data_IF_551665615661
#
_entry.id   IF_551665615661
#
_cell.length_a   1.000
_cell.length_b   1.000
_cell.length_c   1.000
_cell.angle_alpha   90.00
_cell.angle_beta   90.00
_cell.angle_gamma   90.00
#
_symmetry.space_group_name_H-M   'P 1'
#
loop_
_entity.id
_entity.type
_entity.pdbx_description
1 polymer ?
#
# COMPACT_ATOMS: atom_id res chain seq x y z
N UNK A 1 11.71 7.93 -28.16
CA UNK A 1 11.67 6.31 -27.82
C UNK A 1 10.07 5.97 -27.81
N UNK A 2 9.61 6.38 -26.39
CA UNK A 2 8.72 5.68 -26.76
C UNK A 2 7.19 6.15 -27.01
N UNK A 3 7.20 7.38 -27.14
CA UNK A 3 5.99 8.03 -28.09
C UNK A 3 6.28 7.37 -29.64
N UNK A 4 7.50 7.24 -30.26
CA UNK A 4 7.57 7.03 -31.66
C UNK A 4 7.58 5.88 -32.04
N UNK A 5 7.96 4.57 -30.71
CA UNK A 5 7.10 2.91 -30.95
C UNK A 5 5.48 3.35 -30.47
N UNK A 6 4.61 4.20 -29.85
CA UNK A 6 3.56 3.77 -29.60
C UNK A 6 3.56 2.90 -28.45
N UNK A 7 4.43 2.92 -27.55
CA UNK A 7 4.43 2.01 -26.48
C UNK A 7 3.38 1.62 -25.74
N UNK A 8 2.54 0.50 -25.77
CA UNK A 8 1.15 0.36 -24.71
C UNK A 8 1.85 0.54 -23.12
N UNK A 9 2.96 0.23 -22.81
CA UNK A 9 3.53 0.22 -21.42
C UNK A 9 5.42 0.63 -21.37
N UNK A 10 5.64 1.73 -20.62
CA UNK A 10 6.70 1.91 -20.07
C UNK A 10 6.93 1.31 -18.89
N UNK A 11 8.33 -0.16 -19.09
CA UNK A 11 8.64 -0.41 -17.20
C UNK A 11 10.24 -0.23 -17.17
N UNK A 12 10.49 0.15 -16.05
CA UNK A 12 11.74 0.33 -15.33
C UNK A 12 11.71 0.06 -14.29
N UNK A 13 13.14 -0.85 -13.76
CA UNK A 13 13.28 -1.00 -12.64
C UNK A 13 14.23 -0.34 -12.15
N UNK A 14 14.71 -0.23 -10.90
CA UNK A 14 15.94 -0.77 -10.00
C UNK A 14 17.17 -0.78 -10.18
N UNK A 15 18.07 -0.72 -9.94
CA UNK A 15 19.32 -1.09 -10.48
C UNK A 15 19.65 -2.80 -9.91
N UNK A 16 18.97 -2.59 -8.56
CA UNK A 16 19.16 -4.12 -8.13
C UNK A 16 17.55 -4.96 -8.70
N UNK A 17 16.66 -4.74 -9.11
CA UNK A 17 15.57 -4.91 -9.87
C UNK A 17 14.96 -5.37 -8.91
N UNK A 18 14.31 -4.95 -7.95
CA UNK A 18 13.73 -5.72 -6.74
C UNK A 18 12.16 -4.52 -6.93
N UNK A 19 12.41 -3.20 -7.71
CA UNK A 19 10.98 -2.51 -7.70
C UNK A 19 10.71 -2.31 -8.99
N UNK A 20 9.88 -2.21 -9.45
CA UNK A 20 8.66 -2.06 -10.66
C UNK A 20 8.39 -0.82 -10.78
N UNK A 21 8.82 0.30 -11.67
CA UNK A 21 8.03 1.75 -11.74
C UNK A 21 7.14 1.17 -13.04
N UNK A 22 5.89 1.29 -13.67
CA UNK A 22 5.03 1.36 -14.62
C UNK A 22 4.63 2.80 -14.62
N UNK A 23 4.51 2.96 -16.31
CA UNK A 23 3.29 4.04 -16.92
C UNK A 23 2.89 3.14 -18.15
N UNK A 24 1.67 3.72 -18.34
CA UNK A 24 0.65 3.36 -19.41
C UNK A 24 0.16 4.42 -20.25
N UNK A 25 0.26 3.99 -21.52
CA UNK A 25 -0.16 4.87 -22.75
C UNK A 25 -1.86 4.92 -22.71
N UNK A 26 -2.35 6.23 -22.31
CA UNK A 26 -3.97 6.17 -22.05
C UNK A 26 -4.12 7.51 -22.27
N UNK A 27 -5.14 7.64 -23.39
CA UNK A 27 -5.91 8.88 -24.15
C UNK A 27 -5.01 9.37 -25.08
N UNK A 28 -3.75 9.28 -25.36
CA UNK A 28 -2.53 9.80 -25.69
C UNK A 28 -1.39 10.12 -25.11
N UNK A 29 -1.74 10.37 -23.69
CA UNK A 29 -0.35 10.74 -22.63
C UNK A 29 -0.45 9.20 -21.88
N UNK A 30 0.84 9.63 -21.17
CA UNK A 30 1.67 8.33 -20.35
C UNK A 30 1.21 9.09 -19.05
N UNK A 31 0.61 7.84 -18.05
CA UNK A 31 0.38 7.69 -16.77
C UNK A 31 1.06 7.10 -16.54
N UNK A 32 1.64 7.35 -15.43
CA UNK A 32 2.16 6.66 -13.76
C UNK A 32 1.55 6.25 -12.90
N UNK A 33 1.63 5.08 -12.42
CA UNK A 33 1.29 4.35 -11.62
C UNK A 33 1.89 3.62 -10.62
N UNK A 34 1.44 4.32 -9.17
CA UNK A 34 2.08 4.64 -8.02
C UNK A 34 2.15 2.49 -7.71
N UNK A 35 2.88 2.54 -6.38
CA UNK A 35 3.03 1.58 -5.87
C UNK A 35 1.90 0.67 -5.28
N UNK A 36 0.71 1.76 -4.62
CA UNK A 36 -0.34 0.76 -3.85
C UNK A 36 -1.01 0.51 -5.57
N UNK A 37 -1.50 1.38 -6.37
CA UNK A 37 -2.24 1.04 -7.98
C UNK A 37 -1.56 -0.14 -8.36
N UNK A 38 -0.58 -0.30 -8.57
CA UNK A 38 0.29 -1.48 -9.05
C UNK A 38 -0.37 -2.70 -8.40
N UNK A 39 -0.11 -2.38 -6.86
CA UNK A 39 -0.61 -3.48 -6.31
C UNK A 39 -1.94 -4.23 -6.27
N UNK A 40 -3.00 -2.97 -6.34
CA UNK A 40 -3.97 -3.45 -6.57
C UNK A 40 -4.28 -3.88 -7.99
N UNK A 41 -4.54 -3.59 -8.93
CA UNK A 41 -3.87 -3.78 -10.60
C UNK A 41 -3.90 -5.27 -10.40
N UNK A 42 -2.72 -5.60 -9.86
CA UNK A 42 -1.81 -7.27 -9.99
C UNK A 42 -2.89 -7.88 -9.03
N UNK A 43 -3.68 -7.37 -7.56
CA UNK A 43 -4.29 -8.38 -6.78
C UNK A 43 -5.53 -8.39 -7.48
N UNK A 44 -6.21 -7.53 -8.15
CA UNK A 44 -7.27 -7.67 -8.61
C UNK A 44 -7.45 -8.58 -9.79
N UNK A 45 -6.34 -8.51 -10.75
CA UNK A 45 -6.21 -9.47 -11.99
C UNK A 45 -6.07 -11.03 -11.62
N UNK A 46 -4.99 -10.91 -10.57
CA UNK A 46 -4.35 -12.49 -10.51
C UNK A 46 -6.02 -13.69 -9.26
N UNK A 47 -6.78 -12.05 -8.58
CA UNK A 47 -7.84 -13.06 -8.36
C UNK A 47 -8.92 -13.60 -9.33
N UNK A 48 -9.34 -12.54 -10.16
CA UNK A 48 -10.25 -12.53 -11.33
C UNK A 48 -9.74 -14.14 -12.16
N UNK A 49 -8.78 -14.18 -12.43
CA UNK A 49 -8.18 -15.20 -13.33
C UNK A 49 -8.16 -16.42 -12.41
N UNK A 50 -8.15 -16.30 -11.17
CA UNK A 50 -7.61 -17.86 -10.59
C UNK A 50 -9.53 -18.03 -9.63
N UNK A 51 -10.30 -17.13 -9.75
CA UNK A 51 -11.32 -17.38 -9.34
C UNK A 51 -12.45 -18.60 -9.55
N UNK A 52 -11.80 -19.31 -10.19
CA UNK A 52 -12.52 -21.00 -10.76
C UNK A 52 -11.56 -22.43 -10.18
N UNK A 53 -10.37 -21.59 -9.75
CA UNK A 53 -8.96 -22.64 -9.64
C UNK A 53 -8.44 -21.74 -8.37
N UNK A 54 -8.98 -21.13 -7.18
CA UNK A 54 -8.30 -20.63 -6.10
C UNK A 54 -7.93 -21.75 -5.21
N UNK A 55 -6.44 -21.70 -5.15
CA UNK A 55 -5.84 -22.84 -4.21
C UNK A 55 -7.00 -22.78 -2.84
N UNK A 56 -6.01 -24.08 -1.91
CA UNK A 56 -6.51 -23.81 -0.46
C UNK A 56 -6.35 -22.91 0.16
N UNK A 57 -7.35 -22.53 1.26
CA UNK A 57 -6.57 -21.57 1.95
C UNK A 57 -5.56 -20.07 0.99
N UNK A 58 -6.00 -19.40 0.41
CA UNK A 58 -5.29 -18.61 -0.52
C UNK A 58 -5.38 -16.81 0.50
N UNK A 59 -3.90 -16.76 0.10
CA UNK A 59 -4.08 -15.16 0.89
C UNK A 59 -3.14 -14.43 0.37
N UNK A 60 -2.96 -13.41 0.64
CA UNK A 60 -2.13 -12.16 0.29
C UNK A 60 -1.48 -11.43 1.16
N UNK A 61 -0.33 -10.60 0.87
CA UNK A 61 0.16 -9.77 1.85
C UNK A 61 0.17 -8.77 1.44
N UNK A 62 0.08 -7.39 2.55
CA UNK A 62 0.75 -6.48 2.16
C UNK A 62 1.04 -5.59 2.94
N UNK A 63 1.88 -4.82 3.36
CA UNK A 63 2.29 -3.79 4.76
C UNK A 63 1.26 -3.10 5.21
N UNK A 64 1.32 -2.51 6.57
CA UNK A 64 0.45 -1.58 6.92
C UNK A 64 0.29 -0.48 6.43
N UNK A 65 1.30 -0.29 5.48
CA UNK A 65 0.96 1.24 4.96
C UNK A 65 0.63 1.20 3.72
N UNK A 66 0.75 0.03 3.47
CA UNK A 66 0.24 -0.03 1.87
C UNK A 66 -1.51 0.05 1.69
N UNK A 67 -2.33 0.61 0.73
CA UNK A 67 -3.58 0.75 0.18
C UNK A 67 -4.59 -0.40 0.87
N UNK A 68 -5.53 -0.03 1.54
CA UNK A 68 -6.56 -1.06 2.43
C UNK A 68 -7.45 -1.52 1.47
N UNK A 69 -7.19 -0.86 -0.19
CA UNK A 69 -8.21 -1.17 -1.41
C UNK A 69 -8.54 -2.99 -1.44
N UNK A 70 -7.26 -3.17 -1.24
CA UNK A 70 -6.41 -4.45 -1.41
C UNK A 70 -7.55 -5.14 -0.97
N UNK A 71 -8.18 -5.46 0.50
CA UNK A 71 -8.47 -6.30 1.31
C UNK A 71 -10.34 -6.15 1.22
N UNK A 72 -10.42 -4.94 0.77
CA UNK A 72 -12.37 -5.10 -0.24
C UNK A 72 -12.08 -5.91 -1.46
N UNK A 73 -10.99 -5.83 -2.24
CA UNK A 73 -10.93 -6.73 -3.40
C UNK A 73 -11.08 -8.17 -2.98
N UNK A 74 -10.31 -8.49 -2.21
CA UNK A 74 -9.37 -9.83 -1.59
C UNK A 74 -11.20 -10.32 -0.93
N UNK A 75 -11.90 -9.50 -0.26
CA UNK A 75 -12.99 -10.33 0.26
C UNK A 75 -13.98 -11.16 -0.30
N UNK A 76 -13.87 -10.84 -1.85
CA UNK A 76 -15.34 -10.40 -2.80
C UNK A 76 -14.60 -12.11 -3.21
N UNK A 77 -13.63 -12.52 -3.15
CA UNK A 77 -13.53 -14.09 -4.04
C UNK A 77 -12.69 -14.81 -2.60
N UNK A 78 -13.26 -14.16 -1.19
CA UNK A 78 -12.89 -14.92 0.51
C UNK A 78 -11.45 -15.63 0.48
N UNK A 79 -10.55 -14.18 -0.37
CA UNK A 79 -9.13 -14.53 -0.08
C UNK A 79 -8.64 -13.47 1.16
N UNK A 80 -8.09 -14.19 2.19
CA UNK A 80 -7.40 -13.58 2.94
C UNK A 80 -6.35 -12.40 3.01
N UNK A 81 -6.53 -11.31 3.80
CA UNK A 81 -5.30 -10.59 3.82
C UNK A 81 -4.29 -10.27 4.68
N UNK A 82 -3.04 -10.92 4.65
CA UNK A 82 -2.32 -10.72 5.75
C UNK A 82 -1.25 -9.50 5.91
N UNK A 83 -1.53 -8.93 7.16
CA UNK A 83 -0.74 -7.58 6.66
C UNK A 83 0.75 -7.87 7.49
N UNK A 84 1.49 -6.78 7.09
CA UNK A 84 3.22 -6.79 7.89
C UNK A 84 3.60 -5.31 8.19
N UNK A 85 4.55 -5.59 8.92
CA UNK A 85 5.22 -4.06 9.16
C UNK A 85 6.23 -3.78 8.22
N UNK A 86 6.40 -2.49 7.86
CA UNK A 86 7.22 -2.08 6.52
C UNK A 86 8.45 -3.15 6.23
N UNK A 87 8.64 -3.54 5.44
CA UNK A 87 9.80 -4.31 5.00
C UNK A 87 9.60 -5.53 4.51
N UNK A 88 9.81 -5.60 3.23
CA UNK A 88 10.20 -7.22 2.74
C UNK A 88 10.22 -8.48 3.31
N UNK A 89 11.06 -8.29 4.28
CA UNK A 89 11.80 -9.43 5.05
C UNK A 89 10.27 -9.94 5.76
N UNK A 90 9.52 -9.56 6.13
CA UNK A 90 8.18 -9.64 6.79
C UNK A 90 7.00 -10.22 6.12
N UNK A 91 7.23 -9.96 4.85
CA UNK A 91 6.31 -10.69 3.71
C UNK A 91 6.96 -11.91 3.26
N UNK A 92 8.34 -12.18 3.29
CA UNK A 92 9.40 -13.23 3.25
C UNK A 92 8.99 -14.25 4.19
N UNK A 93 8.68 -13.60 5.91
CA UNK A 93 9.13 -14.81 6.60
C UNK A 93 7.22 -15.02 6.38
N UNK A 94 6.59 -14.54 5.90
CA UNK A 94 4.97 -15.11 6.38
C UNK A 94 4.91 -16.25 5.05
N UNK A 95 5.53 -15.63 3.97
CA UNK A 95 5.55 -16.78 2.98
C UNK A 95 6.56 -18.58 2.98
N UNK A 96 7.85 -18.18 4.28
CA UNK A 96 8.27 -19.25 4.25
C UNK A 96 7.81 -20.01 5.51
N UNK A 97 6.99 -19.22 6.56
CA UNK A 97 6.13 -19.80 7.27
C UNK A 97 5.05 -20.60 7.05
N UNK A 98 4.27 -20.26 5.95
CA UNK A 98 3.14 -20.99 4.79
C UNK A 98 3.84 -22.40 4.44
N UNK A 99 5.42 -22.18 3.65
CA UNK A 99 5.65 -23.13 2.99
C UNK A 99 6.01 -24.00 3.97
N UNK A 100 7.11 -24.24 5.14
CA UNK A 100 7.15 -24.82 6.30
C UNK A 100 5.80 -25.12 7.26
N UNK A 101 4.74 -24.68 7.51
CA UNK A 101 3.49 -25.75 7.84
C UNK A 101 2.98 -25.66 7.06
N UNK A 102 3.13 -26.01 5.95
CA UNK A 102 2.53 -26.34 5.00
C UNK A 102 0.65 -26.08 5.05
N UNK A 103 0.59 -24.57 5.45
CA UNK A 103 -0.60 -24.22 5.32
C UNK A 103 -0.68 -22.80 4.83
N UNK A 104 -1.87 -22.33 3.85
CA UNK A 104 -1.83 -21.18 3.59
C UNK A 104 -1.13 -21.25 2.29
N UNK A 105 -2.06 -20.71 0.97
CA UNK A 105 -1.61 -20.63 -0.31
C UNK A 105 -1.24 -18.92 -0.66
N UNK A 106 0.05 -18.66 -0.69
CA UNK A 106 0.36 -17.44 -1.25
C UNK A 106 0.04 -17.16 -2.52
N UNK A 107 -0.57 -16.30 -2.51
CA UNK A 107 -0.63 -15.85 -4.41
C UNK A 107 0.11 -14.71 -4.76
N UNK A 108 0.20 -13.47 -3.97
CA UNK A 108 0.83 -12.09 -4.03
C UNK A 108 0.87 -11.24 -2.89
N UNK A 109 1.73 -10.44 -2.88
CA UNK A 109 2.35 -9.65 -1.99
C UNK A 109 3.46 -8.31 -2.10
N UNK A 110 3.10 -7.39 -1.93
CA UNK A 110 3.47 -5.80 -2.06
C UNK A 110 3.68 -5.16 -1.00
N UNK A 111 4.32 -4.05 -1.46
CA UNK A 111 4.58 -2.43 -1.03
C UNK A 111 4.56 -1.19 -1.51
N UNK A 112 4.00 -0.47 -1.12
CA UNK A 112 3.19 0.87 -1.22
C UNK A 112 4.50 1.53 -2.04
N UNK A 113 6.07 1.16 -1.96
CA UNK A 113 7.27 1.80 -2.53
C UNK A 113 7.70 0.35 -3.67
N UNK A 114 6.58 0.31 -4.11
CA UNK A 114 6.82 -0.21 -5.36
C UNK A 114 7.63 -1.50 -5.79
N UNK A 115 7.70 -2.36 -4.17
CA UNK A 115 8.09 -3.84 -4.18
C UNK A 115 6.87 -4.66 -4.20
N UNK A 116 7.17 -5.59 -4.89
CA UNK A 116 6.16 -6.73 -5.04
C UNK A 116 6.94 -8.54 -5.18
N UNK A 117 6.24 -9.52 -5.21
CA UNK A 117 6.34 -10.56 -5.37
C UNK A 117 5.28 -11.26 -6.12
N UNK A 118 5.68 -12.15 -7.03
CA UNK A 118 4.52 -12.59 -7.50
C UNK A 118 5.09 -14.48 -8.15
N UNK A 119 4.71 -15.06 -7.21
CA UNK A 119 5.07 -16.52 -6.97
C UNK A 119 6.01 -17.00 -5.72
N UNK A 120 6.76 -17.38 -5.85
CA UNK A 120 7.32 -18.14 -3.90
C UNK A 120 8.82 -18.71 -3.96
N UNK A 121 9.34 -17.97 -5.51
CA UNK A 121 11.06 -18.89 -5.73
C UNK A 121 11.35 -17.49 -5.07
N UNK A 122 10.87 -16.12 -4.35
CA UNK A 122 12.05 -15.55 -3.51
C UNK A 122 11.66 -15.37 -2.17
N UNK A 123 12.36 -14.84 -1.35
CA UNK A 123 12.08 -14.44 -0.47
C UNK A 123 12.28 -12.92 0.14
N UNK A 124 12.03 -11.85 -1.35
CA UNK A 124 12.19 -10.78 -1.32
C UNK A 124 11.56 -10.20 -2.83
N UNK A 125 11.74 -8.82 -3.05
CA UNK A 125 11.12 -8.30 -4.16
C UNK A 125 11.52 -9.00 -5.11
N UNK A 126 10.90 -8.80 -6.56
CA UNK A 126 11.32 -8.95 -8.24
C UNK A 126 10.62 -8.46 -8.87
N UNK A 127 11.30 -7.25 -9.20
CA UNK A 127 10.62 -6.48 -10.38
C UNK A 127 10.72 -7.35 -11.39
N UNK A 128 11.38 -8.18 -11.88
CA UNK A 128 11.24 -9.10 -13.22
C UNK A 128 9.93 -9.50 -13.60
N UNK A 129 9.60 -10.74 -12.01
CA UNK A 129 8.30 -11.47 -12.15
C UNK A 129 7.22 -10.26 -11.78
N UNK A 130 7.24 -9.52 -11.30
CA UNK A 130 6.53 -8.21 -11.75
C UNK A 130 5.88 -7.45 -13.20
N UNK A 131 7.44 -7.36 -13.78
CA UNK A 131 7.26 -7.08 -15.08
C UNK A 131 6.64 -7.72 -15.86
N UNK A 132 6.94 -9.26 -15.96
CA UNK A 132 6.05 -10.32 -16.62
C UNK A 132 5.12 -10.10 -16.66
N UNK A 133 4.10 -10.15 -15.00
CA UNK A 133 3.16 -10.02 -14.60
C UNK A 133 2.18 -8.81 -15.51
N UNK A 134 2.95 -7.19 -15.33
CA UNK A 134 2.31 -6.16 -15.84
C UNK A 134 2.12 -6.22 -17.27
N UNK A 135 3.09 -6.76 -18.22
CA UNK A 135 2.88 -7.89 -19.09
C UNK A 135 1.64 -8.08 -19.94
N UNK A 136 1.52 -9.07 -18.98
CA UNK A 136 0.94 -10.40 -19.02
C UNK A 136 -0.85 -9.36 -18.94
N UNK A 137 -0.90 -8.74 -18.05
CA UNK A 137 -1.95 -7.73 -17.42
C UNK A 137 -2.78 -6.72 -18.86
N UNK A 138 -1.35 -5.94 -19.14
CA UNK A 138 -1.60 -4.78 -20.46
C UNK A 138 -2.23 -5.88 -21.87
N UNK A 139 -1.40 -6.80 -21.93
CA UNK A 139 -1.54 -7.62 -22.90
C UNK A 139 -2.93 -8.06 -23.35
N UNK A 140 -3.30 -8.71 -21.95
CA UNK A 140 -5.16 -8.85 -21.32
C UNK A 140 -6.18 -7.70 -21.81
N UNK A 141 -5.87 -6.66 -20.88
CA UNK A 141 -6.57 -5.90 -21.35
C UNK A 141 -6.57 -5.34 -22.68
N UNK A 142 -5.37 -5.15 -23.71
CA UNK A 142 -5.26 -4.34 -24.70
C UNK A 142 -6.29 -5.22 -25.92
N UNK A 143 -6.88 -6.62 -25.88
CA UNK A 143 -7.24 -7.15 -26.64
C UNK A 143 -9.01 -6.86 -26.15
N UNK A 144 -9.40 -6.70 -25.38
CA UNK A 144 -10.56 -5.92 -24.96
C UNK A 144 -10.42 -4.05 -25.39
N UNK A 145 -9.71 -4.04 -25.78
CA UNK A 145 -9.36 -1.83 -26.09
C UNK A 145 -9.09 -1.13 -25.03
N UNK A 146 -8.95 -2.24 -24.34
CA UNK A 146 -8.66 -1.46 -22.87
C UNK A 146 -7.18 -0.83 -21.83
N UNK A 147 -6.89 -0.60 -21.45
CA UNK A 147 -6.00 -0.18 -20.61
C UNK A 147 -5.29 0.11 -19.33
N UNK A 148 -4.16 -0.23 -18.40
CA UNK A 148 -4.29 -0.40 -16.85
C UNK A 148 -4.89 0.53 -16.13
N UNK A 149 -4.99 1.69 -16.82
CA UNK A 149 -5.99 2.83 -16.02
C UNK A 149 -7.37 2.70 -16.45
N UNK A 150 -8.06 1.99 -17.12
CA UNK A 150 -9.43 1.98 -17.41
C UNK A 150 -9.76 1.03 -16.64
N UNK A 151 -8.71 -0.90 -16.15
CA UNK A 151 -9.16 -1.26 -15.69
C UNK A 151 -8.72 -0.88 -13.98
N UNK A 152 -8.22 0.16 -13.48
CA UNK A 152 -7.95 0.54 -12.49
C UNK A 152 -9.04 1.49 -11.93
N UNK A 153 -9.81 2.46 -12.90
CA UNK A 153 -10.83 2.71 -12.79
C UNK A 153 -12.77 1.73 -12.78
N UNK A 154 -12.37 1.06 -13.43
CA UNK A 154 -13.44 -0.35 -12.93
C UNK A 154 -13.04 -0.48 -11.72
N UNK A 155 -12.05 -0.91 -11.00
CA UNK A 155 -12.20 -1.16 -9.76
C UNK A 155 -12.51 -0.34 -8.77
N UNK A 156 -12.18 1.18 -9.16
CA UNK A 156 -12.54 2.34 -8.52
C UNK A 156 -14.13 2.40 -8.26
N UNK A 157 -14.47 2.18 -9.37
CA UNK A 157 -16.36 2.42 -9.49
C UNK A 157 -16.63 1.34 -8.73
N UNK A 158 -15.97 -0.14 -8.46
CA UNK A 158 -16.43 -1.33 -7.79
C UNK A 158 -16.47 -0.83 -6.40
N UNK A 159 -15.51 -0.47 -5.52
CA UNK A 159 -15.00 -0.58 -4.35
C UNK A 159 -14.69 0.75 -3.65
N UNK A 160 -14.67 1.78 -4.74
CA UNK A 160 -14.47 3.07 -3.76
C UNK A 160 -12.90 3.54 -4.43
N UNK A 161 -13.20 4.77 -4.55
CA UNK A 161 -12.00 5.38 -4.75
C UNK A 161 -11.12 5.83 -3.42
N UNK A 162 -9.66 5.16 -3.95
CA UNK A 162 -8.86 5.20 -2.78
C UNK A 162 -7.40 6.19 -3.24
N UNK A 163 -7.31 6.77 -2.32
CA UNK A 163 -5.59 7.36 -2.21
C UNK A 163 -5.49 7.57 -1.08
N UNK A 164 -3.38 7.58 -0.76
CA UNK A 164 -2.81 7.41 0.05
C UNK A 164 -1.57 8.68 -0.51
N UNK A 165 -1.38 9.30 0.54
CA UNK A 165 -0.02 10.19 0.72
C UNK A 165 0.71 10.06 1.80
N UNK A 166 1.95 10.30 1.66
CA UNK A 166 3.23 10.18 2.45
C UNK A 166 3.56 12.02 2.75
N UNK A 167 3.15 12.10 4.01
CA UNK A 167 4.01 13.39 4.57
C UNK A 167 5.30 12.94 5.43
N UNK A 168 6.54 13.14 5.26
CA UNK A 168 7.51 13.49 5.83
C UNK A 168 8.00 14.84 6.42
N UNK A 169 7.92 14.55 7.97
CA UNK A 169 8.32 16.30 8.82
C UNK A 169 10.38 15.90 8.80
N UNK A 170 11.26 16.34 8.62
CA UNK A 170 12.55 16.64 9.01
C UNK A 170 12.69 17.58 9.88
N UNK A 171 13.30 17.19 10.77
CA UNK A 171 13.99 17.97 12.06
C UNK A 171 15.37 18.28 12.07
N UNK A 172 16.13 19.09 11.67
CA UNK A 172 17.49 19.27 11.54
C UNK A 172 18.04 19.40 12.79
N UNK A 173 19.22 18.67 12.90
CA UNK A 173 19.97 18.94 14.28
C UNK A 173 20.19 17.80 15.55
N UNK A 174 20.48 17.88 16.57
CA UNK A 174 20.54 17.20 17.75
C UNK A 174 19.17 16.99 18.18
N UNK A 175 18.23 18.28 18.59
CA UNK A 175 17.30 18.59 18.93
C UNK A 175 16.02 17.71 17.94
N UNK A 176 16.58 17.50 16.78
CA UNK A 176 15.61 16.73 15.84
C UNK A 176 14.93 15.64 16.98
N UNK A 177 15.62 14.51 16.56
CA UNK A 177 15.21 13.03 17.50
C UNK A 177 13.98 13.41 18.94
N UNK A 178 15.11 14.21 19.76
CA UNK A 178 13.88 14.57 20.98
C UNK A 178 12.71 14.94 20.92
N UNK A 179 12.51 15.77 19.36
CA UNK A 179 10.91 16.26 18.91
C UNK A 179 10.30 14.92 18.42
N UNK A 180 11.06 14.10 17.47
CA UNK A 180 9.94 13.55 17.20
C UNK A 180 9.74 12.04 18.14
N UNK A 181 10.41 12.05 19.52
CA UNK A 181 10.26 11.22 20.43
C UNK A 181 9.28 11.91 21.33
N UNK A 182 8.98 13.14 21.15
CA UNK A 182 7.83 13.83 22.34
C UNK A 182 6.92 14.01 21.40
N UNK A 183 6.90 13.79 20.06
CA UNK A 183 5.39 13.71 19.16
C UNK A 183 5.12 12.33 19.29
N UNK A 184 6.02 11.48 19.08
CA UNK A 184 5.28 10.12 19.40
C UNK A 184 4.86 9.63 20.72
N UNK A 185 5.70 10.06 21.93
CA UNK A 185 5.23 10.40 23.62
C UNK A 185 3.90 10.83 23.34
N UNK A 186 3.04 11.81 23.40
CA UNK A 186 2.29 12.50 23.17
C UNK A 186 1.21 12.08 22.27
N UNK A 187 1.71 11.64 21.71
CA UNK A 187 0.36 10.45 20.57
C UNK A 187 -0.07 9.62 21.18
N UNK A 188 0.98 8.97 21.93
CA UNK A 188 1.27 7.57 22.96
C UNK A 188 0.24 7.87 24.38
N UNK A 189 0.62 8.99 25.03
CA UNK A 189 -0.40 9.38 26.52
C UNK A 189 -1.25 9.56 25.95
N UNK A 190 -1.60 10.18 24.73
CA UNK A 190 -2.84 11.28 24.58
C UNK A 190 -3.96 10.05 24.27
N UNK A 191 -3.81 9.10 23.43
CA UNK A 191 -4.69 8.39 22.62
C UNK A 191 -5.51 8.96 22.23
N UNK A 192 -5.35 10.01 21.02
CA UNK A 192 -6.77 10.91 21.44
C UNK A 192 -7.92 10.07 20.14
N UNK A 193 -9.36 10.13 20.82
CA UNK A 193 -10.23 10.16 20.67
C UNK A 193 -11.16 10.61 19.29
N UNK A 194 -10.29 11.95 19.09
CA UNK A 194 -10.70 12.89 17.85
C UNK A 194 -9.46 13.62 17.31
N UNK A 195 -9.05 13.88 16.21
CA UNK A 195 -8.13 14.15 15.00
C UNK A 195 -9.02 15.53 14.71
N UNK A 196 -8.65 16.58 14.69
CA UNK A 196 -9.85 17.84 14.11
C UNK A 196 -10.91 17.50 15.28
N UNK A 197 -11.71 17.75 13.84
CA UNK A 197 -13.60 17.47 14.08
C UNK A 197 -13.85 15.63 14.15
N UNK A 198 -12.58 15.30 13.99
CA UNK A 198 -13.16 13.83 13.46
C UNK A 198 -12.90 12.55 14.10
N UNK A 199 -14.20 11.57 14.29
CA UNK A 199 -13.80 11.00 15.40
C UNK A 199 -12.55 9.76 15.08
N UNK A 200 -12.06 9.28 16.24
CA UNK A 200 -11.15 8.41 16.45
C UNK A 200 -11.83 6.90 16.22
N UNK A 201 -12.02 5.92 15.54
CA UNK A 201 -12.99 4.84 15.85
C UNK A 201 -11.48 3.44 16.32
N UNK A 202 -10.49 3.42 16.03
CA UNK A 202 -9.61 3.02 16.74
C UNK A 202 -7.96 3.36 16.72
N UNK A 203 -7.33 3.29 17.87
CA UNK A 203 -6.33 4.17 18.22
C UNK A 203 -5.37 2.94 18.53
N UNK A 204 -4.14 2.49 17.42
CA UNK A 204 -3.52 1.27 17.72
C UNK A 204 -1.71 1.68 17.71
N UNK A 205 -1.09 1.30 18.89
CA UNK A 205 0.45 1.78 19.17
C UNK A 205 1.04 -0.08 18.78
N UNK A 206 1.64 -0.17 17.80
CA UNK A 206 2.08 -1.74 17.93
C UNK A 206 3.29 -1.76 18.89
N UNK A 207 3.76 -0.91 19.73
CA UNK A 207 4.81 -1.23 20.71
C UNK A 207 3.75 -1.88 21.88
N UNK A 208 2.63 -1.64 22.38
CA UNK A 208 1.94 -1.88 23.21
C UNK A 208 0.91 -3.13 22.47
N UNK A 209 0.34 -2.74 21.57
CA UNK A 209 -0.38 -3.92 20.93
C UNK A 209 -0.43 -4.42 19.30
N UNK A 210 0.50 -5.39 19.16
CA UNK A 210 1.34 -5.72 17.61
C UNK A 210 0.25 -6.94 17.27
N UNK A 211 -0.24 -7.32 18.09
CA UNK A 211 -1.15 -8.48 17.53
C UNK A 211 -0.52 -9.47 17.10
N UNK A 212 -0.30 -9.86 16.01
CA UNK A 212 0.57 -11.16 15.56
C UNK A 212 1.88 -10.63 14.80
N UNK A 213 1.73 -9.41 14.88
CA UNK A 213 3.45 -8.53 13.95
C UNK A 213 4.23 -8.24 15.26
N UNK A 214 5.66 -8.43 15.03
CA UNK A 214 6.60 -7.52 15.91
C UNK A 214 6.48 -6.57 16.62
N UNK A 215 6.55 -6.34 18.16
CA UNK A 215 6.51 -4.69 18.32
C UNK A 215 7.34 -3.57 17.46
N UNK A 216 6.96 -2.58 17.04
CA UNK A 216 7.21 -1.83 16.59
C UNK A 216 7.02 -0.21 16.86
N UNK A 217 7.98 0.65 16.56
CA UNK A 217 7.79 2.11 16.88
C UNK A 217 6.86 2.74 15.60
N UNK A 218 5.37 2.83 15.81
CA UNK A 218 4.49 2.57 15.13
C UNK A 218 3.10 3.01 15.70
N UNK A 219 2.48 3.96 15.24
CA UNK A 219 1.00 4.16 15.58
C UNK A 219 0.49 4.17 14.36
N UNK A 220 -1.28 3.65 14.53
CA UNK A 220 -2.38 3.71 13.18
C UNK A 220 -3.27 4.33 14.14
N UNK A 221 -4.01 5.60 13.60
CA UNK A 221 -4.82 6.15 13.88
C UNK A 221 -6.49 6.04 13.12
N UNK A 222 -6.77 5.38 12.75
CA UNK A 222 -8.45 4.98 11.91
C UNK A 222 -9.18 5.55 12.46
N UNK A 223 -10.16 6.34 11.25
CA UNK A 223 -11.09 7.28 11.80
C UNK A 223 -12.24 6.66 11.33
N UNK A 224 -13.51 7.08 12.09
CA UNK A 224 -14.74 5.90 11.18
C UNK A 224 -14.79 6.24 10.03
N UNK A 225 -14.89 7.15 8.82
CA UNK A 225 -14.96 6.95 7.56
C UNK A 225 -14.06 5.97 7.16
N UNK A 226 -13.29 5.25 7.23
CA UNK A 226 -12.13 4.18 7.32
C UNK A 226 -10.95 4.76 6.72
N UNK A 227 -10.97 6.40 6.72
CA UNK A 227 -9.17 7.01 6.73
C UNK A 227 -8.67 6.94 7.80
N UNK A 228 -7.20 6.66 7.20
CA UNK A 228 -6.12 6.18 8.36
C UNK A 228 -4.83 7.14 8.08
N UNK A 229 -4.22 7.11 9.76
CA UNK A 229 -3.29 8.09 9.70
C UNK A 229 -2.12 7.01 9.98
N UNK A 230 -1.23 6.54 9.60
CA UNK A 230 -0.02 5.71 10.22
C UNK A 230 1.04 6.52 10.50
N UNK A 231 1.52 6.77 11.90
CA UNK A 231 2.95 7.80 11.81
C UNK A 231 3.83 6.97 12.30
N UNK A 232 5.33 6.92 11.71
CA UNK A 232 6.74 6.13 12.12
C UNK A 232 7.69 6.95 12.05
N UNK A 233 8.80 7.01 13.36
CA UNK A 233 9.94 6.94 12.60
C UNK A 233 11.07 7.11 11.93
N UNK A 234 11.28 7.36 11.48
CA UNK A 234 12.76 6.73 10.29
C UNK A 234 13.65 6.03 11.44
N UNK A 235 14.44 5.48 10.76
CA UNK A 235 15.20 4.73 11.90
C UNK A 235 16.53 5.19 11.40
N UNK A 236 17.11 5.70 10.51
CA UNK A 236 18.61 6.19 9.79
C UNK A 236 18.13 7.86 9.44
N UNK A 237 16.79 8.46 10.11
CA UNK A 237 17.16 9.39 9.49
C UNK A 237 16.44 10.33 10.23
N UNK A 238 16.85 11.83 11.05
CA UNK A 238 15.89 12.19 12.06
C UNK A 238 14.64 13.09 11.50
N UNK A 239 13.87 12.39 10.82
CA UNK A 239 11.97 12.29 10.21
C UNK A 239 11.33 11.65 10.69
N UNK A 240 10.27 12.07 10.90
CA UNK A 240 9.09 11.05 11.22
C UNK A 240 8.01 11.18 9.66
N UNK A 241 7.49 9.99 9.60
CA UNK A 241 6.57 9.75 8.57
C UNK A 241 4.91 9.47 8.55
N UNK A 242 4.05 10.44 8.02
CA UNK A 242 2.80 9.91 8.38
C UNK A 242 2.38 9.36 6.85
N UNK A 243 1.77 8.42 6.72
CA UNK A 243 0.90 7.62 5.34
C UNK A 243 -0.64 7.91 5.75
N UNK A 244 -1.16 8.43 5.06
CA UNK A 244 -1.89 8.88 5.38
C UNK A 244 -2.94 8.11 4.14
N UNK A 245 -4.12 7.64 4.61
CA UNK A 245 -5.10 6.36 3.36
C UNK A 245 -6.46 7.20 3.53
N UNK A 246 -7.38 7.66 2.20
CA UNK A 246 -7.98 8.21 2.17
C UNK A 246 -9.23 7.28 1.15
N UNK A 247 -10.51 7.31 1.71
CA UNK A 247 -11.25 6.65 0.53
C UNK A 247 -12.76 7.49 0.32
N UNK A 248 -12.87 8.06 -1.03
CA UNK A 248 -13.76 8.94 -1.31
C UNK A 248 -14.73 7.94 -2.54
N UNK A 249 -15.87 8.43 -2.63
CA UNK A 249 -16.86 8.34 -3.25
C UNK A 249 -16.74 7.87 -5.04
N UNK A 250 -15.96 8.94 -5.04
CA UNK A 250 -14.50 9.42 -6.44
C UNK A 250 -13.85 9.68 -5.94
N UNK A 251 -12.60 10.50 -7.19
CA UNK A 251 -11.11 10.94 -7.04
C UNK A 251 -11.48 12.30 -6.21
N UNK A 252 -12.43 13.17 -6.42
CA UNK A 252 -12.35 14.66 -6.06
C UNK A 252 -12.58 14.66 -4.49
N UNK A 253 -13.64 13.50 -4.11
CA UNK A 253 -13.74 13.45 -2.22
C UNK A 253 -12.88 13.06 -1.93
N UNK A 254 -12.06 11.61 -2.52
CA UNK A 254 -10.99 11.16 -1.90
C UNK A 254 -9.86 12.18 -1.40
N UNK A 255 -9.28 13.23 -2.75
CA UNK A 255 -8.21 13.80 -2.69
C UNK A 255 -8.52 14.65 -1.90
N UNK A 256 -9.89 15.30 -1.63
CA UNK A 256 -10.07 16.65 -0.47
C UNK A 256 -9.95 15.99 0.62
N UNK A 257 -10.23 14.64 1.22
CA UNK A 257 -10.20 13.87 2.31
C UNK A 257 -8.36 13.66 2.56
N UNK A 258 -7.71 13.34 1.63
CA UNK A 258 -6.35 13.39 1.83
C UNK A 258 -5.63 14.97 2.36
N UNK A 259 -6.19 15.81 1.85
CA UNK A 259 -5.76 17.03 1.95
C UNK A 259 -6.11 17.60 3.22
N UNK A 260 -7.61 16.98 3.67
CA UNK A 260 -8.02 17.61 5.21
C UNK A 260 -7.14 16.52 5.89
N UNK A 261 -6.52 15.31 6.04
CA UNK A 261 -5.77 14.28 6.56
C UNK A 261 -4.13 15.09 6.84
N UNK A 262 -4.11 15.71 5.90
CA UNK A 262 -2.69 16.65 5.98
C UNK A 262 -2.69 17.66 6.83
N UNK A 263 -3.87 18.77 6.72
CA UNK A 263 -4.16 19.38 7.69
C UNK A 263 -4.66 18.74 9.18
N UNK A 264 -4.31 17.79 9.22
CA UNK A 264 -4.77 17.12 10.88
C UNK A 264 -3.13 16.55 11.18
N UNK A 265 -2.27 16.30 10.49
CA UNK A 265 -1.19 15.80 10.44
C UNK A 265 -0.36 17.22 10.71
N UNK A 266 -0.13 18.59 10.19
CA UNK A 266 0.31 19.87 10.68
C UNK A 266 0.32 20.16 12.14
N UNK A 267 -1.37 19.96 12.69
CA UNK A 267 -1.51 20.30 13.77
C UNK A 267 -1.05 19.30 14.97
N UNK A 268 -0.28 18.08 14.34
CA UNK A 268 -0.21 16.97 15.26
C UNK A 268 1.06 17.31 16.29
N UNK A 269 1.73 18.44 15.65
CA UNK A 269 3.06 19.22 16.42
C UNK A 269 2.15 19.95 17.86
N UNK A 270 1.08 20.36 17.83
CA UNK A 270 0.35 21.34 18.73
C UNK A 270 -0.39 20.42 19.76
N UNK A 271 -0.32 19.04 19.37
CA UNK A 271 -0.92 18.59 20.70
C UNK A 271 0.71 18.39 21.39
#
# INVERSE_FOLDING_TARGET
VAEEAEADLLIATDPDCDRLGIMVKHEGAYTALNGNQTGVIMTAFILERLKESLPKDPFIVKTIVSTDLVKKIAAKYNVKVKETLTGFKFIGEIIEKSDVEGKGSYLFGFEESYGSLYGKHARDKDAISAAALACTIGGFLKRSGMTMIDYLEEIYEEHGHYLEALVNKVYVGIEGEEKIESIMRKLRSRRPLKMGNETVREFRDYLEDSGDLPAADVISIEMEDDSKIIVRPSGTEPKIKFYLMARGDNEDKARKRIEELRELVEGIEDL
#
